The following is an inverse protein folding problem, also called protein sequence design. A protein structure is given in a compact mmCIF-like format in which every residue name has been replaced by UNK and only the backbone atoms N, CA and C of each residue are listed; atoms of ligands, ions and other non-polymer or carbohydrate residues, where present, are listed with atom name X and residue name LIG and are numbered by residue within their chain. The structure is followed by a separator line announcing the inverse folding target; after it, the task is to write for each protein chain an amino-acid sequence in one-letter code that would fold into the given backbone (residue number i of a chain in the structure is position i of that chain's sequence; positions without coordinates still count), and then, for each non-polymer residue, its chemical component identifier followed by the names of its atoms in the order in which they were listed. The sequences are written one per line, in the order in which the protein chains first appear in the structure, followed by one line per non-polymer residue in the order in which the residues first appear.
data_IF_563668804684
#
_entry.id   IF_563668804684
#
_cell.length_a   1.000
_cell.length_b   1.000
_cell.length_c   1.000
_cell.angle_alpha   90.00
_cell.angle_beta   90.00
_cell.angle_gamma   90.00
#
_symmetry.space_group_name_H-M   'P 1'
#
loop_
_entity.id
_entity.type
_entity.pdbx_description
1 polymer ?
#
# COMPACT_ATOMS: atom_id res chain seq x y z
N UNK A 1 -23.36 -5.86 -0.12
CA UNK A 1 -22.54 -4.88 1.19
C UNK A 1 -21.16 -4.19 0.37
N UNK A 2 -20.32 -3.34 1.10
CA UNK A 2 -19.63 -2.33 0.44
C UNK A 2 -18.34 -2.19 1.73
N UNK A 3 -17.49 -2.25 1.16
CA UNK A 3 -16.06 -2.14 2.06
C UNK A 3 -15.37 -1.10 1.82
N UNK A 4 -15.53 -0.43 2.86
CA UNK A 4 -14.72 1.50 3.02
C UNK A 4 -13.31 1.13 4.02
N UNK A 5 -12.31 1.44 3.19
CA UNK A 5 -10.94 1.11 3.97
C UNK A 5 -10.21 2.79 4.11
N UNK A 6 -10.03 3.61 5.47
CA UNK A 6 -8.97 4.46 5.81
C UNK A 6 -8.14 4.49 6.02
N UNK A 7 -7.31 5.14 5.73
CA UNK A 7 -5.49 5.43 5.77
C UNK A 7 -5.25 5.83 6.60
N UNK A 8 -4.22 5.71 7.11
CA UNK A 8 -3.64 6.30 9.04
C UNK A 8 -3.80 8.03 8.74
N UNK A 9 -3.64 8.36 7.59
CA UNK A 9 -3.34 10.02 7.16
C UNK A 9 -4.99 9.98 7.58
N UNK A 10 -6.05 9.39 7.53
CA UNK A 10 -7.42 9.96 7.72
C UNK A 10 -7.83 10.09 9.13
N UNK A 11 -7.48 8.95 9.75
CA UNK A 11 -7.82 9.04 11.37
C UNK A 11 -6.66 9.40 12.16
N UNK A 12 -5.79 10.49 11.69
CA UNK A 12 -4.95 10.69 12.50
C UNK A 12 -4.88 11.67 13.93
N UNK A 13 -6.11 11.53 13.93
CA UNK A 13 -6.93 12.83 15.06
C UNK A 13 -8.38 12.37 15.26
N UNK A 14 -9.11 13.47 16.23
CA UNK A 14 -10.26 13.06 16.85
C UNK A 14 -11.19 13.49 15.56
N UNK A 15 -10.86 14.67 14.54
CA UNK A 15 -11.41 15.17 13.77
C UNK A 15 -11.50 14.41 12.71
N UNK A 16 -10.32 13.49 12.28
CA UNK A 16 -10.43 12.60 11.09
C UNK A 16 -11.18 11.30 11.69
N UNK A 17 -11.41 10.94 13.14
CA UNK A 17 -12.60 9.97 13.27
C UNK A 17 -14.03 10.33 12.99
N UNK A 18 -14.37 11.45 13.80
CA UNK A 18 -15.44 12.06 13.05
C UNK A 18 -15.67 12.08 11.99
N UNK A 19 -15.07 12.74 10.78
CA UNK A 19 -15.44 12.34 9.70
C UNK A 19 -15.44 11.14 9.60
N UNK A 20 -14.86 9.97 9.48
CA UNK A 20 -14.99 8.71 9.34
C UNK A 20 -16.36 8.60 9.78
N UNK A 21 -16.94 8.46 10.93
CA UNK A 21 -18.41 8.62 11.66
C UNK A 21 -19.32 9.12 10.25
N UNK A 22 -19.31 10.45 9.79
CA UNK A 22 -19.75 10.75 8.56
C UNK A 22 -20.48 10.39 7.78
N UNK A 23 -18.64 9.94 6.99
CA UNK A 23 -18.76 8.86 5.88
C UNK A 23 -19.44 7.68 6.22
N UNK A 24 -19.67 6.98 7.15
CA UNK A 24 -20.27 6.09 7.61
C UNK A 24 -21.85 5.98 7.79
N UNK A 25 -22.28 7.10 8.21
CA UNK A 25 -23.71 7.05 8.13
C UNK A 25 -24.26 7.65 7.19
N UNK A 26 -23.58 8.49 6.25
CA UNK A 26 -24.00 8.69 4.90
C UNK A 26 -24.03 7.62 4.08
N UNK A 27 -22.92 6.37 3.87
CA UNK A 27 -23.37 4.83 3.18
C UNK A 27 -24.54 4.06 3.58
N UNK A 28 -24.61 4.06 5.44
CA UNK A 28 -25.76 3.71 5.74
C UNK A 28 -27.05 4.66 4.88
N UNK A 29 -27.33 5.59 5.30
CA UNK A 29 -28.63 6.64 4.88
C UNK A 29 -28.90 6.16 2.99
N UNK A 30 -27.66 6.15 2.30
CA UNK A 30 -27.43 5.93 1.16
C UNK A 30 -28.55 5.32 0.18
N UNK A 31 -30.15 5.71 0.24
CA UNK A 31 -31.55 5.07 0.29
C UNK A 31 -30.89 4.91 -2.14
N UNK A 32 -29.98 5.67 -2.64
CA UNK A 32 -30.34 6.14 -3.85
C UNK A 32 -29.90 4.60 -4.46
N UNK A 33 -29.98 3.17 -4.48
CA UNK A 33 -29.43 2.31 -4.73
C UNK A 33 -30.35 2.49 -5.77
N UNK A 34 -30.53 2.88 -7.08
CA UNK A 34 -31.08 1.73 -8.20
C UNK A 34 -32.34 1.14 -7.82
N UNK A 35 -33.36 1.39 -8.05
CA UNK A 35 -35.07 0.40 -8.17
C UNK A 35 -34.47 -0.91 -8.08
N UNK A 36 -34.62 -1.59 -7.41
CA UNK A 36 -35.16 -2.61 -7.00
C UNK A 36 -33.38 -3.58 -6.64
N UNK A 37 -32.81 -2.94 -5.48
CA UNK A 37 -31.92 -3.93 -5.34
C UNK A 37 -32.08 -3.95 -3.54
N UNK A 38 -32.09 -4.72 -2.63
CA UNK A 38 -32.31 -4.57 -1.24
C UNK A 38 -31.48 -3.95 -0.49
N UNK A 39 -31.55 -3.31 0.33
CA UNK A 39 -30.97 -2.53 1.36
C UNK A 39 -29.65 -2.98 1.58
N UNK A 40 -28.31 -2.32 1.26
CA UNK A 40 -26.55 -2.70 1.77
C UNK A 40 -26.85 -3.42 3.02
N UNK A 41 -26.72 -4.51 2.65
CA UNK A 41 -26.63 -5.94 3.82
C UNK A 41 -25.12 -5.70 4.68
N UNK A 42 -24.60 -4.08 4.93
CA UNK A 42 -23.91 -3.65 5.98
C UNK A 42 -22.75 -3.12 5.38
N UNK A 43 -21.81 -2.80 6.10
CA UNK A 43 -20.42 -2.25 5.61
C UNK A 43 -19.58 -2.69 6.54
N UNK A 44 -18.34 -2.64 5.81
CA UNK A 44 -17.04 -3.41 6.44
C UNK A 44 -16.43 -1.97 6.35
N UNK A 45 -15.91 -1.84 7.65
CA UNK A 45 -14.84 -0.52 7.53
C UNK A 45 -13.08 -0.83 8.35
N UNK A 46 -12.31 -0.87 7.15
CA UNK A 46 -11.06 -1.26 7.30
C UNK A 46 -10.44 -0.16 7.43
N UNK A 47 -9.49 -0.22 8.46
CA UNK A 47 -8.76 0.76 9.07
C UNK A 47 -7.20 0.35 9.29
N UNK A 48 -6.45 1.40 8.98
CA UNK A 48 -5.07 1.31 9.49
C UNK A 48 -4.53 2.06 10.68
N UNK A 49 -3.54 1.84 11.29
CA UNK A 49 -2.75 2.75 12.29
C UNK A 49 -3.13 3.91 12.71
N UNK A 50 -3.49 4.76 13.64
CA UNK A 50 -3.91 6.09 13.19
C UNK A 50 -2.44 6.93 12.90
N UNK A 51 -2.29 8.03 11.94
CA UNK A 51 -1.16 8.86 11.98
C UNK A 51 0.13 8.09 11.32
N UNK A 52 0.90 8.25 12.36
CA UNK A 52 2.30 7.80 12.09
C UNK A 52 2.74 6.71 13.20
N UNK A 53 1.81 6.39 13.60
CA UNK A 53 1.84 4.99 14.72
C UNK A 53 2.65 3.89 14.29
N UNK A 54 2.24 3.57 12.90
CA UNK A 54 3.33 2.18 12.48
C UNK A 54 4.70 2.73 12.53
N UNK A 55 5.35 3.60 12.10
CA UNK A 55 6.51 4.12 12.23
C UNK A 55 7.07 4.43 13.62
N UNK A 56 6.57 5.32 14.34
CA UNK A 56 6.71 5.18 15.82
C UNK A 56 7.15 3.53 16.21
N UNK A 57 5.94 2.55 16.49
CA UNK A 57 6.11 1.27 16.39
C UNK A 57 7.11 0.28 16.23
N UNK A 58 7.89 0.42 14.68
CA UNK A 58 9.05 0.13 14.03
C UNK A 58 10.11 0.95 15.35
N UNK A 59 9.80 2.36 15.06
CA UNK A 59 11.18 2.59 16.22
C UNK A 59 11.13 2.06 17.51
N UNK A 60 10.19 1.63 17.91
CA UNK A 60 10.11 0.78 19.56
C UNK A 60 11.06 -0.58 18.94
N UNK A 61 10.86 -0.94 17.90
CA UNK A 61 11.16 -2.54 17.59
C UNK A 61 12.66 -2.24 17.69
N UNK A 62 13.52 -1.36 16.71
CA UNK A 62 14.19 -0.93 16.16
C UNK A 62 15.88 -1.18 17.64
N UNK A 63 14.63 0.16 18.37
CA UNK A 63 15.31 0.28 20.14
C UNK A 63 15.71 -0.92 20.69
N UNK A 64 14.61 -1.32 21.02
CA UNK A 64 14.56 -3.03 21.12
C UNK A 64 15.69 -4.07 21.12
N UNK A 65 16.00 -3.88 20.07
CA UNK A 65 17.06 -5.02 19.41
C UNK A 65 18.30 -4.52 19.24
N UNK A 66 18.65 -3.08 19.62
CA UNK A 66 19.20 -2.29 19.97
C UNK A 66 20.20 -2.61 21.40
N UNK A 67 18.84 -3.10 22.30
CA UNK A 67 19.23 -3.21 23.43
C UNK A 67 18.67 -1.84 24.58
N UNK A 68 18.26 -0.98 23.84
CA UNK A 68 18.00 0.63 24.55
C UNK A 68 15.85 0.11 24.88
N UNK A 69 16.32 -0.65 25.86
CA UNK A 69 15.30 -0.63 26.97
C UNK A 69 14.55 0.71 27.22
N UNK A 70 14.99 1.83 27.84
CA UNK A 70 14.45 2.88 28.29
C UNK A 70 14.10 3.26 27.19
N UNK A 71 14.76 3.87 26.28
CA UNK A 71 14.23 4.82 25.11
C UNK A 71 13.46 3.52 24.39
N UNK A 72 12.95 2.67 24.28
CA UNK A 72 11.66 1.68 23.83
C UNK A 72 10.87 2.46 24.89
N UNK A 73 10.44 1.85 25.80
CA UNK A 73 9.56 2.26 26.53
C UNK A 73 9.34 3.77 26.60
N UNK A 74 10.41 4.89 26.62
CA UNK A 74 9.49 6.24 26.76
C UNK A 74 8.62 6.17 25.03
N UNK A 75 8.95 6.12 24.05
CA UNK A 75 8.59 5.68 22.78
C UNK A 75 7.29 5.01 22.57
N UNK A 76 7.14 3.71 23.69
CA UNK A 76 5.71 3.41 24.06
C UNK A 76 5.04 4.07 24.60
N UNK A 77 5.01 4.82 25.52
CA UNK A 77 4.46 5.56 26.17
C UNK A 77 3.76 6.94 25.66
N UNK A 78 4.86 7.04 24.43
CA UNK A 78 4.21 8.31 23.71
C UNK A 78 3.33 8.08 22.89
N UNK A 79 3.20 6.88 22.49
CA UNK A 79 2.59 6.10 21.41
C UNK A 79 0.85 5.84 22.46
N UNK A 80 0.97 5.60 23.45
CA UNK A 80 -0.33 5.53 24.60
C UNK A 80 -0.60 6.85 24.64
N UNK A 81 -0.20 7.89 24.67
CA UNK A 81 -0.34 9.20 25.04
C UNK A 81 -1.08 9.82 24.16
N UNK A 82 -0.49 9.64 22.68
CA UNK A 82 -0.89 10.02 21.67
C UNK A 82 -2.54 9.31 21.56
N UNK A 83 -2.67 8.15 21.76
CA UNK A 83 -4.23 7.31 21.50
C UNK A 83 -5.13 8.00 22.69
N UNK A 84 -4.11 8.11 23.94
CA UNK A 84 -4.91 8.41 24.97
C UNK A 84 -5.79 10.22 24.15
N UNK A 85 -4.74 11.08 24.08
CA UNK A 85 -5.15 12.23 23.59
C UNK A 85 -6.40 12.33 23.10
N UNK A 86 -6.49 11.27 21.41
CA UNK A 86 -7.36 11.19 20.74
C UNK A 86 -8.92 10.88 21.56
N UNK A 87 -8.65 9.46 22.58
CA UNK A 87 -9.32 9.12 23.21
C UNK A 87 -10.21 9.91 23.73
N UNK A 88 -9.82 11.27 24.63
CA UNK A 88 -10.26 12.31 25.56
C UNK A 88 -10.77 13.01 24.59
N UNK A 89 -10.50 13.70 23.18
CA UNK A 89 -11.19 14.22 22.41
C UNK A 89 -12.30 13.80 22.03
N UNK A 90 -12.54 12.72 21.77
CA UNK A 90 -13.57 11.64 21.11
C UNK A 90 -14.83 11.65 22.55
N UNK A 91 -14.81 12.03 23.61
CA UNK A 91 -15.02 11.67 24.96
C UNK A 91 -15.27 10.09 25.54
N UNK A 92 -14.07 9.35 24.79
CA UNK A 92 -13.84 8.34 25.45
C UNK A 92 -13.17 8.06 26.96
N UNK A 93 -13.28 7.29 27.86
CA UNK A 93 -12.51 6.55 29.07
C UNK A 93 -11.27 5.45 28.95
N UNK A 94 -10.01 6.10 28.95
CA UNK A 94 -9.42 5.35 29.04
C UNK A 94 -9.21 4.14 30.00
N UNK A 95 -8.97 3.03 29.80
CA UNK A 95 -9.17 1.85 31.02
C UNK A 95 -10.59 1.25 31.19
N UNK A 96 -11.60 1.45 30.57
CA UNK A 96 -12.91 1.08 31.08
C UNK A 96 -14.09 1.52 29.11
N UNK A 97 -13.69 2.15 28.83
CA UNK A 97 -13.86 1.39 27.30
C UNK A 97 -13.16 1.48 26.41
N UNK A 98 -11.28 1.05 26.58
CA UNK A 98 -11.08 0.46 25.84
C UNK A 98 -9.75 0.12 26.96
N UNK A 99 -9.37 -1.08 26.72
CA UNK A 99 -8.35 -1.61 27.34
C UNK A 99 -6.89 -1.36 26.75
N UNK A 100 -5.95 -1.14 27.32
CA UNK A 100 -4.19 -0.10 26.93
C UNK A 100 -3.59 -1.60 27.24
N UNK A 101 -2.95 -1.57 26.77
CA UNK A 101 -2.02 -2.61 26.79
C UNK A 101 -0.98 -1.63 27.22
N UNK A 102 -0.17 -2.23 28.59
CA UNK A 102 0.90 -1.68 29.41
C UNK A 102 2.00 -1.87 29.20
N UNK A 103 2.06 -3.53 28.72
CA UNK A 103 3.29 -3.71 28.13
C UNK A 103 3.80 -4.16 26.63
N UNK A 104 5.04 -3.58 26.51
CA UNK A 104 5.34 -4.12 25.13
C UNK A 104 5.51 -5.65 24.60
N UNK A 105 4.66 -5.84 23.46
CA UNK A 105 5.06 -7.30 22.90
C UNK A 105 6.21 -8.23 22.84
N UNK A 106 6.93 -7.76 23.54
CA UNK A 106 8.67 -8.16 22.86
C UNK A 106 9.28 -9.84 23.79
N UNK A 107 9.78 -9.92 22.85
CA UNK A 107 10.67 -11.38 23.61
C UNK A 107 12.09 -11.25 22.51
N UNK A 108 12.77 -11.15 23.83
CA UNK A 108 14.29 -11.45 22.62
C UNK A 108 14.79 -12.70 22.79
N UNK A 109 14.01 -13.61 22.88
CA UNK A 109 14.74 -14.74 22.12
C UNK A 109 14.41 -15.24 20.99
N UNK A 110 13.33 -13.79 20.36
CA UNK A 110 12.77 -14.20 18.72
C UNK A 110 13.04 -13.84 17.97
N UNK A 111 13.30 -13.80 16.38
CA UNK A 111 13.43 -13.21 15.59
C UNK A 111 12.98 -11.41 15.55
N UNK A 112 14.14 -10.91 15.11
CA UNK A 112 13.58 -9.01 14.92
C UNK A 112 12.31 -9.40 14.02
N UNK A 113 12.24 -9.65 12.50
CA UNK A 113 10.78 -9.62 12.00
C UNK A 113 9.69 -10.35 12.47
N UNK A 114 9.80 -11.07 13.34
CA UNK A 114 8.76 -12.19 14.12
C UNK A 114 7.91 -10.67 15.26
N UNK A 115 9.61 -10.27 15.96
CA UNK A 115 9.05 -9.05 17.43
C UNK A 115 8.48 -7.73 16.26
N UNK A 116 8.94 -7.64 15.25
CA UNK A 116 8.52 -6.55 14.28
C UNK A 116 6.93 -6.79 14.30
N UNK A 117 6.42 -7.80 13.79
CA UNK A 117 4.94 -8.29 13.59
C UNK A 117 4.23 -8.28 14.93
N UNK A 118 4.45 -8.60 15.73
CA UNK A 118 3.95 -8.37 17.40
C UNK A 118 4.04 -7.17 17.88
N UNK A 119 4.59 -6.10 17.43
CA UNK A 119 4.89 -4.84 18.17
C UNK A 119 4.05 -3.81 17.29
N UNK A 120 4.56 -4.12 15.93
CA UNK A 120 3.84 -3.34 14.92
C UNK A 120 2.29 -3.12 14.76
N UNK A 121 1.61 -4.82 14.65
CA UNK A 121 0.39 -4.77 15.06
C UNK A 121 -0.54 -3.95 15.49
N UNK A 122 0.12 -3.99 16.52
CA UNK A 122 -0.72 -2.79 18.06
C UNK A 122 -1.11 -1.60 17.50
N UNK A 123 -0.40 -0.77 16.45
CA UNK A 123 -1.42 0.19 15.89
C UNK A 123 -2.73 0.11 15.33
N UNK A 124 -3.13 -1.04 14.28
CA UNK A 124 -4.64 -1.40 14.07
C UNK A 124 -5.31 -2.10 14.89
N UNK A 125 -4.97 -2.87 16.23
CA UNK A 125 -5.64 -3.01 16.96
C UNK A 125 -6.20 -1.68 17.82
N UNK A 126 -5.21 -0.89 18.02
CA UNK A 126 -5.60 0.28 19.09
C UNK A 126 -6.72 1.18 18.18
N UNK A 127 -6.13 1.29 16.81
CA UNK A 127 -7.08 2.25 15.85
C UNK A 127 -8.34 1.83 15.98
N UNK A 128 -8.35 0.24 15.44
CA UNK A 128 -9.85 -0.19 15.30
C UNK A 128 -11.00 0.04 16.50
N UNK A 129 -10.10 -0.30 17.83
CA UNK A 129 -11.35 -0.36 18.79
C UNK A 129 -11.27 1.20 19.24
N UNK A 130 -10.90 2.07 19.30
CA UNK A 130 -11.21 3.34 19.12
C UNK A 130 -12.30 3.67 18.59
N UNK A 131 -12.02 3.53 17.02
CA UNK A 131 -13.36 3.95 15.93
C UNK A 131 -14.41 3.02 16.65
N UNK A 132 -14.37 1.58 16.78
CA UNK A 132 -15.46 0.64 17.27
C UNK A 132 -16.46 1.63 18.31
N UNK A 133 -15.24 1.77 19.14
CA UNK A 133 -16.22 1.97 20.94
C UNK A 133 -16.57 3.48 20.26
N UNK A 134 -16.24 4.71 19.36
CA UNK A 134 -16.36 5.82 19.09
C UNK A 134 -18.15 5.60 18.22
N UNK A 135 -17.92 4.60 17.15
CA UNK A 135 -19.14 4.53 16.47
C UNK A 135 -19.96 3.84 17.41
N UNK A 136 -20.19 3.13 18.48
CA UNK A 136 -21.09 2.49 19.42
C UNK A 136 -21.58 3.54 20.05
N UNK A 137 -21.15 4.16 20.79
CA UNK A 137 -21.36 5.35 21.55
C UNK A 137 -22.19 6.10 21.00
N UNK A 138 -21.70 6.78 20.00
CA UNK A 138 -22.44 7.66 18.90
C UNK A 138 -23.93 6.69 17.70
N UNK A 139 -24.41 5.84 18.77
CA UNK A 139 -25.33 4.84 18.44
C UNK A 139 -25.83 4.10 17.18
N UNK A 140 -24.25 3.85 16.73
CA UNK A 140 -24.69 2.81 15.25
C UNK A 140 -24.54 1.60 15.83
N UNK A 141 -25.00 0.16 14.95
CA UNK A 141 -25.02 -1.15 15.25
C UNK A 141 -23.10 -1.31 14.98
N UNK A 142 -22.60 -1.54 15.91
CA UNK A 142 -20.89 -2.19 15.48
C UNK A 142 -20.54 -3.10 15.70
N UNK A 143 -20.05 -3.99 15.17
CA UNK A 143 -18.78 -5.31 15.69
C UNK A 143 -17.44 -4.81 15.60
N UNK A 144 -16.61 -5.14 16.29
CA UNK A 144 -15.34 -5.04 16.16
C UNK A 144 -14.72 -7.13 15.77
N UNK A 145 -13.53 -6.49 14.78
CA UNK A 145 -13.39 -7.74 14.43
C UNK A 145 -11.76 -8.07 14.55
N UNK A 146 -11.65 -9.16 15.17
CA UNK A 146 -9.94 -9.33 15.37
C UNK A 146 -9.88 -10.15 14.11
N UNK A 147 -8.67 -9.55 13.37
CA UNK A 147 -8.46 -9.75 12.09
C UNK A 147 -7.02 -11.04 12.04
N UNK A 148 -6.03 -10.81 13.33
CA UNK A 148 -5.26 -12.11 13.27
C UNK A 148 -6.08 -13.14 13.50
N UNK A 149 -7.17 -13.68 14.28
CA UNK A 149 -7.94 -14.82 14.23
C UNK A 149 -9.16 -15.24 12.78
N UNK A 150 -8.84 -14.38 11.97
CA UNK A 150 -9.68 -14.20 10.56
C UNK A 150 -9.32 -14.30 10.18
N UNK A 151 -8.19 -14.05 9.26
CA UNK A 151 -7.21 -13.61 8.48
C UNK A 151 -6.11 -14.43 8.38
N UNK A 152 -6.05 -15.38 8.29
CA UNK A 152 -5.18 -16.70 8.58
C UNK A 152 -3.91 -16.47 7.50
N UNK A 153 -2.63 -16.55 7.95
CA UNK A 153 -1.15 -16.40 6.84
C UNK A 153 -0.47 -17.63 7.78
N UNK A 154 0.60 -17.52 7.04
CA UNK A 154 1.98 -18.61 7.43
C UNK A 154 2.70 -17.39 8.13
N UNK A 155 3.96 -18.13 8.70
CA UNK A 155 4.99 -16.90 9.33
C UNK A 155 5.98 -16.61 9.02
N UNK A 156 5.06 -16.14 7.53
CA UNK A 156 6.89 -15.09 6.44
C UNK A 156 6.38 -13.97 7.12
N UNK A 157 7.28 -13.53 7.95
CA UNK A 157 7.44 -12.20 9.24
C UNK A 157 7.14 -11.13 8.02
N UNK A 158 6.53 -10.22 8.28
CA UNK A 158 6.36 -8.93 8.01
C UNK A 158 5.95 -8.60 6.26
N UNK A 159 5.91 -9.85 5.55
CA UNK A 159 5.34 -10.38 4.46
C UNK A 159 4.68 -11.54 4.34
N UNK A 160 3.76 -11.61 5.14
CA UNK A 160 3.02 -13.25 5.31
C UNK A 160 1.82 -13.02 4.35
N UNK A 161 2.22 -14.70 3.83
CA UNK A 161 1.19 -15.40 2.51
C UNK A 161 0.14 -15.38 3.03
N UNK A 162 -0.81 -15.18 2.73
CA UNK A 162 -2.90 -15.03 3.76
C UNK A 162 -2.95 -16.74 2.80
N UNK A 163 -3.24 -17.46 3.70
CA UNK A 163 -4.63 -18.70 3.55
C UNK A 163 -5.76 -18.42 2.94
N UNK A 164 -5.89 -17.92 1.61
CA UNK A 164 -6.84 -17.66 0.66
C UNK A 164 -8.40 -18.70 1.39
N UNK A 165 -8.13 -19.77 1.37
CA UNK A 165 -9.06 -20.55 1.88
C UNK A 165 -9.96 -20.57 3.07
N UNK A 166 -8.64 -20.43 3.95
CA UNK A 166 -9.26 -21.00 5.55
C UNK A 166 -9.62 -19.40 6.01
N UNK A 167 -9.37 -18.39 5.56
CA UNK A 167 -9.33 -17.03 5.91
C UNK A 167 -10.83 -16.76 5.38
N UNK A 168 -11.31 -17.28 3.69
CA UNK A 168 -12.15 -16.98 3.27
C UNK A 168 -13.56 -17.58 3.57
N UNK A 169 -13.33 -18.86 4.49
CA UNK A 169 -14.16 -19.85 4.96
C UNK A 169 -14.50 -19.24 6.13
N UNK A 170 -13.45 -18.84 7.69
CA UNK A 170 -14.12 -18.10 8.37
C UNK A 170 -14.81 -16.85 8.13
N UNK A 171 -14.32 -16.21 7.34
CA UNK A 171 -14.96 -14.13 7.15
C UNK A 171 -16.04 -15.01 6.55
N UNK A 172 -16.43 -15.34 5.97
CA UNK A 172 -18.02 -15.63 5.26
C UNK A 172 -18.45 -16.29 6.46
N UNK A 173 -18.53 -16.84 7.14
CA UNK A 173 -19.19 -17.69 8.35
C UNK A 173 -19.58 -16.30 9.58
N UNK A 174 -18.61 -15.89 9.68
CA UNK A 174 -18.84 -15.00 10.97
C UNK A 174 -19.71 -13.70 9.82
N UNK A 175 -19.90 -13.30 8.44
CA UNK A 175 -20.27 -12.39 8.09
C UNK A 175 -21.91 -12.92 8.11
N UNK A 176 -21.88 -13.95 7.61
CA UNK A 176 -23.34 -14.50 7.22
C UNK A 176 -24.21 -15.04 8.52
N UNK A 177 -23.78 -14.82 9.97
CA UNK A 177 -24.44 -14.95 10.67
C UNK A 177 -25.58 -14.21 11.40
N UNK A 178 -27.06 -15.00 11.59
CA UNK A 178 -28.01 -14.17 12.02
C UNK A 178 -27.91 -12.82 12.57
N UNK A 179 -28.21 -11.31 12.91
CA UNK A 179 -28.12 -10.48 13.83
C UNK A 179 -27.02 -9.94 13.59
N UNK A 180 -26.45 -10.10 12.92
CA UNK A 180 -24.65 -9.31 12.44
C UNK A 180 -25.45 -7.66 12.56
N UNK A 181 -24.67 -6.75 13.58
CA UNK A 181 -24.45 -5.70 12.99
C UNK A 181 -24.09 -4.96 11.50
N UNK A 182 -25.13 -3.91 11.40
CA UNK A 182 -24.94 -3.21 10.05
C UNK A 182 -23.62 -2.60 9.78
N UNK A 183 -22.14 -2.51 11.18
CA UNK A 183 -21.30 -2.11 10.91
C UNK A 183 -20.40 -2.94 11.50
N UNK A 184 -19.04 -3.79 10.66
CA UNK A 184 -18.46 -3.90 10.94
C UNK A 184 -16.95 -3.11 10.77
N UNK A 185 -16.01 -2.73 12.22
CA UNK A 185 -14.77 -2.67 12.12
C UNK A 185 -13.90 -3.51 12.41
N UNK A 186 -12.82 -3.30 11.10
CA UNK A 186 -11.69 -4.34 10.89
C UNK A 186 -10.44 -3.91 10.74
N UNK A 187 -9.09 -4.50 11.35
CA UNK A 187 -7.98 -3.80 11.10
C UNK A 187 -7.38 -4.11 9.64
N UNK A 188 -7.10 -3.27 8.74
CA UNK A 188 -6.25 -3.44 8.02
C UNK A 188 -4.84 -4.31 8.62
N UNK A 189 -4.31 -4.39 7.40
CA UNK A 189 -2.85 -5.05 7.27
C UNK A 189 -2.23 -5.81 8.48
N UNK A 190 -2.36 -6.55 9.21
CA UNK A 190 -2.67 -7.61 9.84
C UNK A 190 -3.32 -9.08 9.86
N UNK A 191 -2.99 -9.79 9.71
CA UNK A 191 -3.27 -11.45 9.49
C UNK A 191 -2.72 -12.25 11.07
N UNK A 192 -3.20 -13.68 10.91
CA UNK A 192 -2.25 -14.26 12.00
C UNK A 192 -2.03 -15.75 11.57
N UNK A 193 -1.11 -16.48 11.88
CA UNK A 193 -1.03 -17.68 11.87
C UNK A 193 -2.09 -19.14 12.58
N UNK A 194 -1.58 -19.69 12.82
CA UNK A 194 -2.28 -21.21 13.39
C UNK A 194 -2.23 -21.12 14.48
N UNK A 195 -1.40 -20.56 15.49
CA UNK A 195 -0.64 -20.74 16.67
C UNK A 195 -1.02 -19.47 17.40
N UNK A 196 -1.59 -18.63 16.83
CA UNK A 196 -1.83 -16.94 16.88
C UNK A 196 -1.41 -16.16 17.28
N UNK A 197 0.19 -16.35 16.80
CA UNK A 197 0.92 -15.21 16.35
C UNK A 197 0.70 -14.26 15.06
N UNK A 198 0.72 -12.93 15.93
CA UNK A 198 0.37 -12.08 14.93
C UNK A 198 1.09 -11.37 13.49
N UNK A 199 0.67 -11.56 12.67
CA UNK A 199 1.70 -11.76 11.31
C UNK A 199 1.25 -9.90 10.43
N UNK A 200 1.83 -9.44 9.66
CA UNK A 200 2.14 -8.40 8.71
C UNK A 200 1.77 -9.10 7.39
N UNK A 201 0.84 -7.76 7.07
CA UNK A 201 1.11 -8.15 5.21
C UNK A 201 2.26 -7.26 4.26
N UNK A 202 2.68 -6.80 4.73
CA UNK A 202 3.96 -5.73 4.03
C UNK A 202 3.07 -4.76 3.19
N UNK A 203 3.44 -4.26 2.42
CA UNK A 203 3.57 -2.84 1.60
C UNK A 203 2.16 -2.49 1.22
N UNK A 204 1.33 -1.54 1.63
CA UNK A 204 -0.32 -1.25 1.22
C UNK A 204 -1.10 -2.66 1.96
N UNK A 205 -0.47 -2.92 2.84
CA UNK A 205 -1.42 -4.43 3.49
C UNK A 205 -3.06 -4.05 4.00
N UNK A 206 -3.28 -2.70 4.58
CA UNK A 206 -4.44 -2.40 4.57
C UNK A 206 -5.38 -2.39 3.45
N UNK A 207 -4.84 -2.01 2.45
CA UNK A 207 -5.54 -1.86 1.29
C UNK A 207 -5.98 -3.15 0.73
N UNK A 208 -4.85 -4.08 1.04
CA UNK A 208 -4.89 -5.50 0.83
C UNK A 208 -5.84 -5.84 1.11
N UNK A 209 -6.04 -5.89 2.73
CA UNK A 209 -6.78 -6.18 3.21
C UNK A 209 -7.92 -6.11 3.09
N UNK A 210 -8.31 -4.76 2.59
CA UNK A 210 -10.08 -4.37 1.93
C UNK A 210 -10.19 -5.04 1.20
N UNK A 211 -9.33 -5.24 0.09
CA UNK A 211 -9.81 -5.87 -0.85
C UNK A 211 -9.80 -7.27 -1.07
N UNK A 212 -9.43 -8.21 -0.04
CA UNK A 212 -9.36 -10.21 0.29
C UNK A 212 -10.50 -9.60 0.71
N UNK A 213 -11.42 -8.64 2.02
CA UNK A 213 -12.59 -8.63 2.80
C UNK A 213 -13.84 -8.57 1.44
N UNK A 214 -13.84 -7.61 0.16
CA UNK A 214 -14.42 -7.70 -0.75
C UNK A 214 -14.91 -8.82 -1.38
N UNK A 215 -13.19 -9.33 -2.10
CA UNK A 215 -13.54 -11.01 -2.68
C UNK A 215 -14.33 -11.85 -2.10
N UNK A 216 -13.64 -11.81 -0.60
CA UNK A 216 -14.28 -13.13 -0.02
C UNK A 216 -15.77 -12.78 0.58
N UNK A 217 -16.36 -11.49 0.68
CA UNK A 217 -17.66 -11.05 1.24
C UNK A 217 -18.34 -11.15 -0.29
N UNK A 218 -18.45 -10.84 -1.41
CA UNK A 218 -18.89 -10.88 -2.37
C UNK A 218 -19.33 -8.86 -2.87
N UNK A 219 -18.41 -8.44 -2.08
CA UNK A 219 -18.78 -7.08 -1.93
C UNK A 219 -18.94 -6.30 -3.90
N UNK A 220 -19.95 -5.29 -3.17
CA UNK A 220 -20.95 -4.34 -4.37
C UNK A 220 -19.52 -3.49 -4.73
N UNK A 221 -18.72 -3.14 -4.07
CA UNK A 221 -17.69 -2.48 -4.09
C UNK A 221 -16.83 -2.21 -3.08
N UNK A 222 -15.37 -2.11 -3.42
CA UNK A 222 -14.38 -1.42 -2.50
C UNK A 222 -14.18 -0.20 -2.56
N UNK A 223 -14.31 0.89 -1.80
CA UNK A 223 -13.80 2.37 -1.48
C UNK A 223 -12.15 2.69 -0.57
N UNK A 224 -11.47 2.97 -1.45
CA UNK A 224 -10.47 3.66 -0.58
C UNK A 224 -10.21 5.10 -0.25
N UNK A 225 -10.82 5.74 1.18
CA UNK A 225 -10.84 6.83 1.34
C UNK A 225 -8.98 7.49 1.72
N UNK A 226 -8.73 8.50 0.51
CA UNK A 226 -7.60 9.16 0.46
C UNK A 226 -7.90 10.78 0.66
N UNK A 227 -6.35 11.12 1.45
CA UNK A 227 -6.18 12.37 1.06
C UNK A 227 -6.23 13.33 -0.58
N UNK A 228 -6.14 12.84 -1.08
CA UNK A 228 -6.09 13.11 -2.62
C UNK A 228 -7.78 13.08 -3.20
N UNK A 229 -8.00 13.89 -4.14
CA UNK A 229 -9.25 13.72 -5.01
C UNK A 229 -9.50 12.46 -5.52
N UNK A 230 -8.80 11.71 -5.89
CA UNK A 230 -8.79 10.90 -6.69
C UNK A 230 -7.07 10.16 -6.98
N UNK A 231 -7.47 9.55 -8.84
CA UNK A 231 -6.08 8.79 -9.11
C UNK A 231 -5.80 10.27 -10.14
N UNK A 232 -4.76 10.65 -9.70
CA UNK A 232 -3.68 11.88 -10.53
C UNK A 232 -3.35 11.16 -11.73
N UNK A 233 -3.17 12.15 -12.89
CA UNK A 233 -2.43 11.79 -13.93
C UNK A 233 -0.77 12.03 -13.54
N UNK A 234 -0.61 12.77 -12.80
CA UNK A 234 1.01 12.44 -12.33
C UNK A 234 1.15 12.99 -10.44
N UNK A 235 2.12 13.26 -9.83
CA UNK A 235 1.92 13.25 -8.69
C UNK A 235 2.24 15.04 -8.14
N UNK A 236 1.36 15.54 -7.80
CA UNK A 236 1.17 16.91 -7.90
C UNK A 236 2.14 17.96 -7.17
N UNK A 237 3.13 16.97 -6.64
CA UNK A 237 4.59 17.58 -5.78
C UNK A 237 5.85 18.09 -6.73
N UNK A 238 5.42 17.05 -8.09
CA UNK A 238 6.22 17.26 -9.06
C UNK A 238 6.04 17.97 -10.59
N UNK A 239 4.36 17.47 -10.73
CA UNK A 239 4.39 18.33 -11.52
C UNK A 239 2.40 19.08 -10.93
N UNK A 240 2.89 20.26 -11.56
CA UNK A 240 1.92 20.88 -10.59
C UNK A 240 0.35 21.26 -11.42
N UNK A 241 0.26 20.70 -12.73
CA UNK A 241 -0.89 21.06 -13.24
C UNK A 241 -1.44 19.31 -13.56
N UNK A 242 -1.80 18.95 -12.35
CA UNK A 242 -2.24 17.60 -12.49
C UNK A 242 -3.72 17.18 -12.85
N UNK A 243 -4.06 16.44 -13.72
CA UNK A 243 -5.61 16.20 -13.82
C UNK A 243 -5.84 14.88 -13.30
N UNK A 244 -6.93 14.59 -13.02
CA UNK A 244 -8.22 13.56 -12.36
C UNK A 244 -8.26 12.64 -13.46
N UNK A 245 -7.78 11.40 -13.09
CA UNK A 245 -8.61 10.39 -13.85
C UNK A 245 -9.68 9.61 -13.20
N UNK A 246 -10.77 9.89 -13.99
CA UNK A 246 -12.28 9.27 -13.27
C UNK A 246 -12.26 7.55 -13.57
N UNK A 247 -11.99 7.19 -14.27
CA UNK A 247 -12.29 5.92 -14.40
C UNK A 247 -11.35 5.35 -15.38
N UNK A 248 -10.51 4.01 -14.39
CA UNK A 248 -9.58 3.29 -15.14
C UNK A 248 -10.23 1.87 -14.90
N UNK A 249 -9.06 0.64 -16.27
CA UNK A 249 -9.51 -1.06 -16.09
C UNK A 249 -8.42 -0.69 -15.33
N UNK A 250 -8.85 -2.27 -14.67
CA UNK A 250 -8.40 -2.90 -13.60
C UNK A 250 -6.07 -2.96 -14.52
N UNK A 251 -6.41 -3.15 -15.79
CA UNK A 251 -5.21 -3.82 -16.20
C UNK A 251 -4.15 -2.34 -16.35
N UNK A 252 -4.83 -1.47 -16.54
CA UNK A 252 -4.34 0.03 -16.64
C UNK A 252 -4.05 0.30 -15.49
N UNK A 253 -4.46 0.51 -14.75
CA UNK A 253 -4.13 0.39 -13.00
C UNK A 253 -3.11 -0.47 -12.68
N UNK A 254 -2.75 -1.77 -13.02
CA UNK A 254 -1.59 -2.55 -12.45
C UNK A 254 -0.36 -1.97 -13.84
N UNK A 255 -0.67 -1.69 -14.63
CA UNK A 255 0.48 -1.43 -15.37
C UNK A 255 1.19 -0.06 -14.64
N UNK A 256 0.01 1.37 -14.45
CA UNK A 256 0.60 2.16 -13.82
C UNK A 256 1.62 2.50 -12.68
N UNK A 257 0.54 1.40 -11.66
CA UNK A 257 1.54 0.99 -10.31
C UNK A 257 3.14 -0.04 -10.54
N UNK A 258 2.75 -0.69 -12.03
CA UNK A 258 4.17 -1.26 -11.89
C UNK A 258 5.32 -0.43 -12.40
N UNK A 259 4.83 0.62 -13.02
CA UNK A 259 5.48 1.72 -13.49
C UNK A 259 6.34 2.24 -12.59
N UNK A 260 5.38 2.40 -11.23
CA UNK A 260 5.97 3.14 -10.11
C UNK A 260 4.66 4.08 -9.63
N UNK A 261 3.84 4.51 -10.33
CA UNK A 261 2.72 5.11 -9.69
C UNK A 261 2.16 4.78 -8.54
N UNK A 262 2.28 5.74 -7.41
CA UNK A 262 1.88 5.26 -5.99
C UNK A 262 0.34 5.65 -5.81
N UNK A 263 -0.18 4.97 -6.75
CA UNK A 263 -1.81 4.60 -6.89
C UNK A 263 -2.29 3.90 -5.78
N UNK A 264 -2.48 2.28 -6.13
CA UNK A 264 -2.87 1.49 -5.28
C UNK A 264 -2.09 -0.08 -6.10
N UNK A 265 -1.36 -0.93 -4.71
CA UNK A 265 -0.31 -1.67 -5.15
C UNK A 265 -1.34 -3.01 -6.00
N UNK A 266 -0.49 -3.46 -7.02
CA UNK A 266 -1.10 -4.70 -7.93
C UNK A 266 -1.70 -5.63 -6.89
N UNK A 267 -1.06 -6.02 -5.47
CA UNK A 267 -1.79 -6.76 -4.67
C UNK A 267 -3.42 -7.10 -4.19
N UNK A 268 -3.86 -5.02 -4.41
CA UNK A 268 -5.28 -5.25 -3.80
C UNK A 268 -5.52 -5.40 -5.05
N UNK A 269 -5.14 -4.86 -6.29
CA UNK A 269 -6.36 -5.12 -7.73
C UNK A 269 -6.77 -6.71 -7.98
N UNK A 270 -5.68 -7.77 -8.07
CA UNK A 270 -5.89 -8.65 -8.24
C UNK A 270 -7.40 -9.42 -7.71
N UNK A 271 -7.42 -9.47 -6.28
CA UNK A 271 -8.40 -9.81 -5.46
C UNK A 271 -10.03 -9.68 -5.94
N UNK A 272 -9.98 -8.22 -6.52
CA UNK A 272 -10.97 -7.29 -6.92
C UNK A 272 -11.50 -7.83 -8.23
N UNK A 273 -10.74 -7.84 -9.37
CA UNK A 273 -10.50 -7.88 -10.45
C UNK A 273 -10.91 -9.34 -10.88
N UNK A 274 -10.50 -10.74 -10.07
CA UNK A 274 -11.14 -11.55 -9.96
C UNK A 274 -12.80 -11.91 -9.85
N UNK A 275 -13.21 -11.33 -9.45
CA UNK A 275 -14.85 -10.67 -9.30
C UNK A 275 -15.46 -9.53 -10.06
N UNK A 276 -14.33 -8.69 -10.66
CA UNK A 276 -15.30 -7.79 -11.32
C UNK A 276 -16.27 -7.10 -10.04
N UNK A 277 -15.54 -6.50 -9.07
CA UNK A 277 -15.62 -5.98 -7.92
C UNK A 277 -15.22 -4.51 -7.97
N UNK A 278 -15.63 -3.53 -8.47
CA UNK A 278 -15.15 -2.15 -8.31
C UNK A 278 -14.45 -1.25 -7.38
N UNK A 279 -13.38 -0.72 -7.38
CA UNK A 279 -12.76 -0.15 -6.47
C UNK A 279 -12.61 1.59 -6.73
N UNK A 280 -12.97 1.92 -6.07
CA UNK A 280 -13.18 3.66 -5.59
C UNK A 280 -12.00 4.05 -5.18
N UNK A 281 -11.82 5.27 -5.46
CA UNK A 281 -10.68 5.93 -4.95
C UNK A 281 -10.92 7.21 -4.64
N UNK A 282 -11.53 7.80 -3.66
CA UNK A 282 -12.30 9.33 -3.37
C UNK A 282 -11.33 9.85 -1.79
N UNK A 283 -11.65 11.30 -2.33
CA UNK A 283 -10.98 12.17 -1.02
C UNK A 283 -11.89 12.12 0.18
N UNK A 284 -11.32 11.81 1.12
CA UNK A 284 -11.54 12.16 2.31
C UNK A 284 -12.54 12.99 2.84
N UNK A 285 -11.72 14.09 2.44
CA UNK A 285 -12.39 15.31 2.95
C UNK A 285 -13.83 15.87 2.11
N UNK A 286 -14.13 15.79 1.27
CA UNK A 286 -15.06 15.63 0.52
C UNK A 286 -15.76 14.31 0.10
N UNK A 287 -16.56 13.34 0.84
CA UNK A 287 -17.44 12.97 0.53
C UNK A 287 -18.36 12.24 -0.77
N UNK A 288 -18.50 13.92 -1.02
CA UNK A 288 -19.55 13.91 -1.83
C UNK A 288 -19.41 13.50 -3.52
N UNK A 289 -17.78 13.76 -3.49
CA UNK A 289 -16.97 13.56 -4.70
C UNK A 289 -16.66 12.38 -5.33
N UNK A 290 -16.77 11.95 -6.70
CA UNK A 290 -16.82 10.87 -7.59
C UNK A 290 -15.64 10.46 -7.18
N UNK A 291 -14.16 11.16 -7.03
CA UNK A 291 -13.25 10.60 -7.12
C UNK A 291 -12.70 9.40 -8.37
N UNK A 292 -12.25 8.72 -8.33
CA UNK A 292 -11.81 7.69 -9.07
C UNK A 292 -12.35 6.41 -8.96
N UNK A 293 -12.72 5.82 -10.20
CA UNK A 293 -12.78 4.20 -10.44
C UNK A 293 -11.98 3.18 -11.10
N UNK A 294 -12.10 2.12 -10.62
CA UNK A 294 -10.98 0.96 -11.28
C UNK A 294 -12.16 -0.20 -11.54
N UNK A 295 -12.73 0.04 -12.48
CA UNK A 295 -13.47 -1.22 -12.56
C UNK A 295 -12.83 -2.50 -14.46
N UNK A 296 -13.50 -3.29 -14.29
CA UNK A 296 -13.73 -4.00 -15.86
C UNK A 296 -14.02 -3.42 -16.92
N UNK A 297 -15.04 -2.16 -16.81
CA UNK A 297 -16.11 -1.13 -17.29
C UNK A 297 -15.12 -0.09 -17.66
N UNK A 298 -14.08 0.56 -17.08
CA UNK A 298 -13.49 1.37 -17.24
C UNK A 298 -13.43 2.36 -18.20
N UNK A 299 -13.97 3.43 -18.93
CA UNK A 299 -13.33 4.25 -19.75
C UNK A 299 -12.19 3.92 -20.59
N UNK A 300 -12.15 3.53 -21.52
CA UNK A 300 -10.90 3.19 -22.89
C UNK A 300 -9.30 3.80 -22.32
N UNK A 301 -8.56 3.70 -23.50
CA UNK A 301 -7.23 4.01 -23.30
C UNK A 301 -7.78 5.50 -22.68
N UNK A 302 -6.48 5.41 -21.33
CA UNK A 302 -6.57 7.25 -20.84
C UNK A 302 -6.25 7.98 -21.56
N UNK A 303 -7.02 8.94 -21.76
CA UNK A 303 -6.94 9.98 -22.95
C UNK A 303 -6.20 11.17 -22.52
N UNK A 304 -5.53 10.93 -21.68
CA UNK A 304 -4.21 12.21 -21.10
C UNK A 304 -3.18 11.71 -20.75
N UNK A 305 -1.84 11.91 -20.72
CA UNK A 305 -0.34 11.21 -20.60
C UNK A 305 -0.64 11.32 -19.21
N UNK A 306 0.34 10.28 -18.57
CA UNK A 306 0.05 9.97 -17.35
C UNK A 306 1.75 9.83 -16.64
N UNK A 307 2.27 10.36 -15.91
CA UNK A 307 3.86 11.18 -15.43
C UNK A 307 4.05 10.76 -14.25
N UNK A 308 5.23 9.57 -14.38
CA UNK A 308 5.19 8.37 -13.53
C UNK A 308 6.78 9.02 -13.04
N UNK A 309 7.15 9.31 -12.16
CA UNK A 309 8.54 9.46 -11.24
C UNK A 309 9.08 8.84 -10.64
N UNK A 310 9.88 7.77 -10.78
CA UNK A 310 11.26 7.22 -9.92
C UNK A 310 12.20 8.24 -9.22
N UNK A 311 12.37 8.29 -8.55
CA UNK A 311 13.33 9.28 -8.23
C UNK A 311 14.93 8.18 -7.38
N UNK A 312 16.03 8.64 -7.02
CA UNK A 312 16.87 8.38 -6.26
C UNK A 312 17.45 6.93 -7.31
N UNK A 313 17.14 7.03 -8.40
CA UNK A 313 17.82 5.83 -9.62
C UNK A 313 19.39 5.76 -9.81
N UNK A 314 19.77 4.44 -9.97
CA UNK A 314 20.89 4.33 -10.21
C UNK A 314 21.27 3.79 -11.86
N UNK A 315 22.07 4.17 -12.63
CA UNK A 315 22.14 3.26 -14.02
C UNK A 315 23.75 2.57 -13.82
N UNK A 316 23.42 1.16 -14.00
CA UNK A 316 24.50 0.50 -14.23
C UNK A 316 24.41 -0.05 -15.63
N UNK A 317 25.82 0.32 -16.32
CA UNK A 317 25.87 -0.54 -17.57
C UNK A 317 27.33 -1.55 -17.04
N UNK A 318 26.93 -2.49 -17.70
CA UNK A 318 27.73 -3.78 -18.25
C UNK A 318 28.37 -3.87 -19.29
N UNK A 319 29.35 -4.28 -19.61
CA UNK A 319 30.19 -4.82 -20.96
C UNK A 319 30.74 -6.61 -20.57
N UNK A 320 30.88 -6.96 -21.06
CA UNK A 320 31.72 -8.90 -21.22
C UNK A 320 33.25 -8.14 -21.64
N UNK A 321 34.45 -8.50 -20.75
CA UNK A 321 35.34 -8.13 -20.24
C UNK A 321 36.61 -8.70 -21.72
N UNK A 322 35.79 -9.47 -22.46
CA UNK A 322 36.49 -10.25 -23.53
C UNK A 322 36.11 -9.60 -25.07
N UNK A 323 34.85 -8.98 -25.35
CA UNK A 323 34.51 -8.15 -26.02
C UNK A 323 33.41 -9.34 -26.38
N UNK A 324 33.08 -10.15 -26.04
CA UNK A 324 32.06 -11.70 -26.58
C UNK A 324 30.74 -10.83 -26.57
N UNK A 325 29.98 -11.27 -27.35
CA UNK A 325 28.82 -10.19 -27.32
C UNK A 325 27.76 -11.01 -26.16
N UNK A 326 26.95 -10.04 -25.63
CA UNK A 326 26.35 -10.45 -24.53
C UNK A 326 25.01 -11.62 -24.80
N UNK A 327 25.75 -12.95 -24.22
CA UNK A 327 24.27 -14.17 -24.61
C UNK A 327 23.82 -14.32 -23.32
N UNK A 328 23.05 -14.84 -23.86
CA UNK A 328 21.98 -15.62 -22.79
C UNK A 328 22.68 -15.84 -21.27
N UNK A 329 23.59 -16.52 -21.36
CA UNK A 329 24.36 -16.87 -19.75
C UNK A 329 24.59 -15.68 -19.35
N UNK A 330 25.16 -14.67 -19.90
CA UNK A 330 25.17 -13.10 -19.27
C UNK A 330 24.18 -12.23 -18.65
N UNK A 331 23.31 -12.83 -19.31
CA UNK A 331 21.84 -12.36 -18.83
C UNK A 331 21.41 -13.09 -17.34
N UNK A 332 21.68 -14.11 -17.46
CA UNK A 332 21.31 -14.97 -16.39
C UNK A 332 21.85 -14.56 -15.14
N UNK A 333 23.41 -14.68 -15.17
CA UNK A 333 24.51 -14.02 -14.54
C UNK A 333 24.10 -12.71 -13.88
N UNK A 334 23.81 -11.67 -14.96
CA UNK A 334 23.33 -10.00 -14.26
C UNK A 334 21.81 -10.48 -13.18
N UNK A 335 21.49 -11.29 -13.88
CA UNK A 335 19.90 -11.31 -13.07
C UNK A 335 20.03 -11.99 -11.85
N UNK A 336 20.58 -12.81 -11.79
CA UNK A 336 21.46 -13.65 -10.37
C UNK A 336 21.96 -12.91 -9.23
N UNK A 337 22.85 -12.33 -9.48
CA UNK A 337 24.00 -11.12 -8.93
C UNK A 337 22.50 -9.88 -8.44
N UNK A 338 21.53 -9.30 -9.62
CA UNK A 338 20.92 -8.36 -8.78
C UNK A 338 19.77 -9.25 -7.86
N UNK A 339 19.00 -10.23 -8.33
CA UNK A 339 18.25 -10.85 -7.30
C UNK A 339 18.68 -11.25 -5.86
N UNK A 340 20.09 -11.94 -5.66
CA UNK A 340 20.50 -12.15 -4.65
C UNK A 340 21.31 -10.90 -3.83
N UNK A 341 21.36 -9.56 -4.44
CA UNK A 341 21.50 -8.58 -3.95
C UNK A 341 20.04 -7.80 -4.20
N UNK A 342 18.86 -8.28 -3.60
CA UNK A 342 17.27 -7.69 -3.62
C UNK A 342 17.09 -6.30 -4.15
N UNK A 343 17.77 -6.23 -5.48
CA UNK A 343 17.79 -5.36 -6.38
C UNK A 343 16.43 -5.26 -7.39
N UNK A 344 15.72 -4.47 -7.65
CA UNK A 344 14.85 -4.32 -8.49
C UNK A 344 14.95 -3.38 -9.84
N UNK A 345 14.81 -4.06 -10.88
CA UNK A 345 15.14 -3.70 -11.87
C UNK A 345 14.23 -2.90 -12.72
N UNK A 346 13.87 -1.79 -12.62
CA UNK A 346 13.27 -0.32 -13.46
C UNK A 346 13.41 -0.79 -14.90
N UNK A 347 14.65 -0.84 -15.65
CA UNK A 347 14.47 -0.55 -16.66
C UNK A 347 15.80 -1.25 -17.40
N UNK A 348 15.46 -2.10 -18.20
CA UNK A 348 16.53 -2.95 -19.11
C UNK A 348 16.85 -2.47 -20.35
N UNK A 349 17.96 -2.48 -21.22
CA UNK A 349 18.14 -1.92 -22.38
C UNK A 349 19.44 -3.12 -22.64
N UNK A 350 19.18 -3.39 -23.80
CA UNK A 350 20.71 -4.46 -24.19
C UNK A 350 21.35 -4.09 -25.47
N UNK A 351 22.47 -4.25 -25.81
CA UNK A 351 22.78 -4.00 -27.26
C UNK A 351 23.55 -5.57 -27.78
N UNK A 352 24.64 -5.13 -28.16
CA UNK A 352 24.95 -6.53 -28.74
C UNK A 352 26.47 -6.16 -27.97
N UNK A 353 26.93 -5.82 -27.04
CA UNK A 353 28.13 -5.89 -26.60
C UNK A 353 27.77 -5.77 -24.86
N UNK A 354 26.58 -4.69 -24.69
CA UNK A 354 26.49 -3.96 -23.37
C UNK A 354 25.13 -4.33 -23.11
N UNK A 355 24.60 -4.24 -21.80
CA UNK A 355 23.63 -4.50 -21.00
C UNK A 355 23.74 -2.92 -19.81
N UNK A 356 21.86 -2.53 -19.61
CA UNK A 356 22.32 -1.03 -18.92
C UNK A 356 21.22 -1.39 -18.03
N UNK A 357 21.25 -1.56 -16.86
CA UNK A 357 19.79 -1.36 -16.10
C UNK A 357 19.39 -0.26 -15.15
N UNK A 358 18.62 -0.09 -14.77
CA UNK A 358 17.99 1.20 -14.41
C UNK A 358 17.68 0.09 -12.82
N UNK A 359 18.27 0.79 -11.73
CA UNK A 359 17.44 0.05 -10.56
C UNK A 359 17.29 1.09 -9.42
N UNK A 360 16.74 1.08 -8.55
CA UNK A 360 16.82 2.07 -7.11
C UNK A 360 17.97 1.49 -6.52
N UNK A 361 18.19 3.01 -6.46
CA UNK A 361 19.84 3.22 -5.51
C UNK A 361 19.56 2.73 -3.86
N UNK A 362 20.28 1.81 -3.70
CA UNK A 362 19.63 1.27 -2.06
C UNK A 362 20.80 0.59 -1.25
N UNK A 363 20.91 0.67 -0.29
CA UNK A 363 22.05 0.30 0.67
C UNK A 363 22.47 -1.27 0.37
N UNK A 364 22.30 -1.95 -0.73
CA UNK A 364 22.50 -3.39 -1.35
C UNK A 364 23.33 -3.15 -3.00
N UNK A 365 23.05 -1.39 -3.34
CA UNK A 365 23.50 -1.70 -4.91
C UNK A 365 24.99 -1.79 -4.87
N UNK A 366 25.96 -1.15 -3.72
CA UNK A 366 27.26 -1.44 -3.69
C UNK A 366 27.57 -2.80 -3.74
N UNK A 367 27.47 -3.32 -3.12
CA UNK A 367 28.09 -4.90 -3.09
C UNK A 367 28.03 -5.85 -4.31
N UNK A 368 26.43 -5.09 -4.85
CA UNK A 368 25.98 -5.91 -6.53
C UNK A 368 26.83 -5.81 -7.11
N UNK A 369 27.35 -4.08 -7.38
CA UNK A 369 28.45 -3.58 -8.56
C UNK A 369 29.60 -4.13 -8.49
N UNK A 370 30.34 -4.44 -7.04
CA UNK A 370 31.34 -5.43 -6.92
C UNK A 370 31.45 -6.91 -7.45
N UNK A 371 30.10 -7.35 -7.02
CA UNK A 371 30.28 -9.11 -7.36
C UNK A 371 29.99 -8.96 -9.16
N UNK A 372 29.40 -7.91 -9.85
CA UNK A 372 29.23 -7.37 -11.11
C UNK A 372 30.62 -7.23 -11.91
N UNK A 373 31.64 -6.66 -11.38
CA UNK A 373 32.94 -6.05 -11.57
C UNK A 373 33.72 -7.79 -11.93
N UNK A 374 33.30 -8.67 -11.26
CA UNK A 374 34.12 -10.18 -11.38
C UNK A 374 33.85 -10.35 -12.58
N UNK A 375 33.05 -10.44 -13.29
CA UNK A 375 32.64 -10.95 -14.58
C UNK A 375 33.03 -10.01 -16.08
N UNK A 376 32.67 -8.59 -15.23
CA UNK A 376 31.88 -7.46 -16.13
C UNK A 376 32.92 -6.12 -16.08
N UNK A 377 33.02 -5.28 -17.23
CA UNK A 377 33.53 -3.95 -17.00
C UNK A 377 31.85 -3.05 -16.81
N UNK A 378 32.06 -2.93 -15.48
CA UNK A 378 30.56 -2.16 -14.62
C UNK A 378 31.16 -0.58 -14.95
N UNK A 379 30.41 0.46 -15.09
CA UNK A 379 30.52 1.86 -15.53
C UNK A 379 29.02 2.18 -14.87
N UNK A 380 28.70 2.87 -13.88
CA UNK A 380 26.90 3.79 -13.34
C UNK A 380 27.33 4.64 -12.87
N UNK A 381 25.73 5.37 -13.26
CA UNK A 381 25.74 6.68 -12.92
C UNK A 381 24.64 6.71 -11.96
N UNK A 382 25.00 7.42 -10.98
CA UNK A 382 23.98 8.02 -9.94
C UNK A 382 23.07 8.93 -9.64
N UNK A 383 22.61 9.63 -8.50
CA UNK A 383 21.40 10.70 -8.96
C UNK A 383 20.55 10.81 -10.03
N UNK A 384 20.26 9.61 -10.46
CA UNK A 384 19.16 9.93 -11.49
C UNK A 384 17.72 9.49 -11.03
N UNK A 385 16.92 9.85 -12.41
CA UNK A 385 15.35 9.42 -11.76
C UNK A 385 14.75 9.25 -13.16
N UNK A 386 13.98 8.12 -12.60
CA UNK A 386 13.19 7.56 -14.01
C UNK A 386 11.73 7.81 -14.03
N UNK A 387 11.62 8.59 -15.19
CA UNK A 387 10.29 9.19 -15.93
C UNK A 387 10.04 8.52 -16.65
N UNK A 388 8.31 7.67 -16.11
CA UNK A 388 7.66 6.94 -17.17
C UNK A 388 6.72 7.61 -17.97
N UNK A 389 6.53 7.99 -19.02
CA UNK A 389 5.63 9.09 -19.61
C UNK A 389 4.28 8.03 -20.37
N UNK A 390 3.11 7.60 -19.85
CA UNK A 390 2.11 6.90 -20.51
C UNK A 390 0.97 7.27 -21.47
N UNK A 391 0.63 7.68 -22.49
CA UNK A 391 -0.36 8.32 -23.67
C UNK A 391 0.81 9.15 -24.48
N UNK A 392 2.04 8.75 -24.12
CA UNK A 392 3.27 10.06 -24.92
C UNK A 392 2.65 9.91 -26.61
N UNK A 393 2.76 11.35 -26.90
CA UNK A 393 2.94 11.63 -28.12
C UNK A 393 4.21 12.26 -28.60
N UNK A 394 5.01 12.29 -29.94
CA UNK A 394 6.05 12.94 -30.06
C UNK A 394 5.86 14.78 -29.42
N UNK A 395 4.85 15.12 -29.46
CA UNK A 395 5.01 16.68 -28.68
C UNK A 395 5.46 16.41 -27.48
N UNK A 396 4.43 15.30 -26.47
CA UNK A 396 4.80 15.18 -25.38
C UNK A 396 6.68 15.08 -24.69
N UNK A 397 6.77 13.86 -25.20
CA UNK A 397 8.00 13.13 -25.54
C UNK A 397 9.25 14.22 -25.50
N UNK A 398 8.97 15.28 -26.82
CA UNK A 398 9.88 16.56 -26.79
C UNK A 398 9.66 17.65 -25.90
N UNK A 399 8.56 17.95 -25.50
CA UNK A 399 8.43 18.70 -24.08
C UNK A 399 9.55 18.23 -22.65
N UNK A 400 8.61 16.76 -22.45
CA UNK A 400 9.42 16.10 -21.33
C UNK A 400 11.05 16.13 -21.37
N UNK A 401 11.58 16.21 -22.60
CA UNK A 401 12.98 15.68 -22.51
C UNK A 401 13.46 17.72 -22.76
N UNK A 402 13.08 18.50 -22.82
CA UNK A 402 13.96 19.87 -22.47
C UNK A 402 13.95 20.00 -21.50
N UNK A 403 15.12 20.70 -21.42
CA UNK A 403 16.07 21.29 -20.10
C UNK A 403 16.68 20.09 -19.48
N UNK A 404 16.47 18.90 -19.11
CA UNK A 404 16.99 17.78 -18.86
C UNK A 404 17.90 16.64 -19.80
N UNK A 405 19.16 16.66 -18.91
CA UNK A 405 19.97 15.79 -19.09
C UNK A 405 19.60 14.23 -19.31
N UNK A 406 19.76 13.69 -20.90
CA UNK A 406 19.02 12.51 -20.66
C UNK A 406 20.13 10.90 -20.97
N UNK A 407 20.10 10.36 -20.18
CA UNK A 407 21.27 9.11 -19.88
C UNK A 407 20.48 8.05 -20.79
N UNK A 408 19.12 7.74 -20.75
CA UNK A 408 18.55 6.60 -21.74
C UNK A 408 17.44 6.72 -21.43
N UNK A 409 17.39 6.58 -22.95
CA UNK A 409 15.25 6.60 -23.43
C UNK A 409 15.33 5.66 -24.57
N UNK A 410 14.26 4.65 -23.91
CA UNK A 410 13.23 3.98 -24.68
C UNK A 410 12.03 4.18 -24.46
N UNK A 411 11.40 3.97 -26.23
CA UNK A 411 10.20 4.29 -26.57
C UNK A 411 9.75 3.27 -26.96
N UNK A 412 8.30 3.18 -26.60
CA UNK A 412 7.31 2.43 -27.72
C UNK A 412 6.20 3.42 -28.24
N UNK A 413 5.25 2.41 -29.06
CA UNK A 413 4.34 3.48 -29.54
C UNK A 413 3.42 4.32 -28.93
N UNK A 414 3.05 4.19 -27.33
CA UNK A 414 2.33 5.03 -26.55
C UNK A 414 3.21 5.07 -25.18
N UNK A 415 4.32 4.66 -24.70
CA UNK A 415 5.35 4.73 -23.62
C UNK A 415 6.93 5.13 -23.59
N UNK A 416 6.90 5.98 -23.28
CA UNK A 416 8.38 6.83 -22.85
C UNK A 416 8.75 6.50 -21.76
N UNK A 417 10.30 5.94 -21.77
CA UNK A 417 10.74 5.86 -20.11
C UNK A 417 11.95 6.67 -20.51
N UNK A 418 12.68 7.69 -19.51
CA UNK A 418 13.57 8.36 -19.48
C UNK A 418 14.06 8.15 -18.30
N UNK A 419 15.65 7.49 -18.64
CA UNK A 419 16.72 7.68 -17.47
C UNK A 419 16.84 9.00 -17.30
N UNK A 420 16.82 10.62 -16.43
CA UNK A 420 17.12 11.91 -16.44
C UNK A 420 18.10 12.07 -15.20
N UNK A 421 18.95 12.50 -15.68
CA UNK A 421 19.91 13.42 -14.33
C UNK A 421 19.19 14.41 -13.64
N UNK A 422 19.16 14.32 -12.27
CA UNK A 422 18.55 14.71 -11.14
C UNK A 422 19.74 16.25 -11.06
N UNK A 423 18.84 17.33 -11.07
CA UNK A 423 19.29 18.67 -10.88
C UNK A 423 19.74 18.85 -9.25
#
# INVERSE_FOLDING_TARGET
MRVYKFGGASVKDANGVRNLEKIVRLALNDQSSIVNRPIVNGLMVVVSAMGKTTNALERVVDLLDAGKEEQALTQWVDIIDFHVAIMKELGLQPGSDIRLQGEIPYDPNLPYDQNYDQIVSMGELLSTQIIAVCLLKQGLSVEWWNMPRLLRTDDTWREAVVDDQTSREVIRAGWNRPNRPSVVVAQGFIGGTIDGQRTTLGREGSDYTAALLGNYLDAESVTIWKDVPGILNADPRLEPDTVLIPSLRYQDAVELSYSGAQIIHPKTIRPLENKQIPLYVKPFGDPTAEGSCISAQGIGPIDVPVYIWRKNQILITMRAKDFAFVLEESLSDIFDIIHRNHLKVSLIQSSAVTISVCVDNTRFVPAAIEQLKTRFNVTYNDHLSLLTIRGTTPEILEQAKKGRTIMLSQTTRRTARLVVKEE
#
